data_IF_376211308938
#
_entry.id   IF_376211308938
#
_cell.length_a   1.000
_cell.length_b   1.000
_cell.length_c   1.000
_cell.angle_alpha   90.00
_cell.angle_beta   90.00
_cell.angle_gamma   90.00
#
_symmetry.space_group_name_H-M   'P 1'
#
loop_
_entity.id
_entity.type
_entity.pdbx_description
1 polymer ?
#
# COMPACT_ATOMS: atom_id res chain seq x y z
N UNK A 1 5.46 9.68 -28.64
CA UNK A 1 6.34 8.61 -27.89
C UNK A 1 5.85 8.53 -26.52
N UNK A 2 5.55 7.73 -26.17
CA UNK A 2 4.94 7.08 -24.45
C UNK A 2 6.40 7.56 -23.57
N UNK A 3 6.70 7.86 -22.15
CA UNK A 3 7.50 7.98 -21.52
C UNK A 3 8.07 7.02 -20.44
N UNK A 4 9.38 6.15 -21.00
CA UNK A 4 9.61 5.48 -20.10
C UNK A 4 9.67 6.27 -18.69
N UNK A 5 9.39 5.87 -17.74
CA UNK A 5 9.84 5.92 -16.25
C UNK A 5 10.70 5.16 -15.60
N UNK A 6 11.64 5.14 -15.20
CA UNK A 6 12.51 4.15 -14.19
C UNK A 6 12.34 4.66 -12.57
N UNK A 7 12.66 3.52 -12.18
CA UNK A 7 12.53 3.26 -10.26
C UNK A 7 13.50 2.26 -9.91
N UNK A 8 13.90 2.97 -8.82
CA UNK A 8 15.16 1.48 -8.51
C UNK A 8 13.83 1.50 -7.28
N UNK A 9 13.91 0.13 -6.80
CA UNK A 9 13.64 -0.74 -6.33
C UNK A 9 14.37 -1.64 -5.29
N UNK A 10 13.62 -2.33 -4.05
CA UNK A 10 14.18 -2.90 -3.20
C UNK A 10 13.89 -4.58 -3.77
N UNK A 11 14.60 -5.69 -3.81
CA UNK A 11 13.60 -6.70 -4.22
C UNK A 11 13.35 -7.67 -2.02
N UNK A 12 12.27 -7.41 -1.49
CA UNK A 12 12.47 -7.74 -0.30
C UNK A 12 11.56 -9.46 -0.48
N UNK A 13 12.57 -10.13 -0.53
CA UNK A 13 11.83 -11.56 -0.43
C UNK A 13 11.37 -12.00 -2.24
N UNK A 14 9.97 -11.85 -2.03
CA UNK A 14 9.75 -12.11 -3.62
C UNK A 14 8.72 -11.05 -3.97
N UNK A 15 8.47 -9.97 -2.98
CA UNK A 15 7.79 -8.36 -2.98
C UNK A 15 9.28 -6.80 -3.97
N UNK A 16 8.39 -6.91 -4.92
CA UNK A 16 9.07 -5.61 -5.33
C UNK A 16 8.49 -4.51 -4.80
N UNK A 17 9.14 -3.65 -3.56
CA UNK A 17 9.34 -2.96 -3.04
C UNK A 17 9.41 -1.59 -3.43
N UNK A 18 9.27 -0.70 -3.71
CA UNK A 18 9.57 0.52 -3.81
C UNK A 18 8.78 2.08 -2.97
N UNK A 19 9.59 3.20 -3.24
CA UNK A 19 9.64 3.89 -2.29
C UNK A 19 8.19 4.95 -2.47
N UNK A 20 6.94 5.50 -2.53
CA UNK A 20 5.39 6.21 -2.64
C UNK A 20 5.59 6.93 -1.80
N UNK A 21 5.29 8.55 -2.07
CA UNK A 21 4.72 9.39 -1.13
C UNK A 21 2.84 9.48 -1.04
N UNK A 22 2.25 9.53 -0.15
CA UNK A 22 1.10 9.60 0.15
C UNK A 22 0.73 11.08 0.75
N UNK A 23 -0.10 11.53 0.19
CA UNK A 23 -0.52 13.23 0.40
C UNK A 23 0.83 13.78 0.37
N UNK A 24 1.79 13.53 0.10
CA UNK A 24 3.29 14.50 0.45
C UNK A 24 4.02 14.17 2.04
N UNK A 25 3.56 13.08 2.35
CA UNK A 25 4.44 12.47 3.23
C UNK A 25 4.93 11.39 2.96
N UNK A 26 6.05 10.78 3.35
CA UNK A 26 7.11 9.42 3.31
C UNK A 26 8.47 10.01 2.67
N UNK A 27 9.15 9.32 2.43
CA UNK A 27 8.34 8.09 1.34
C UNK A 27 7.93 6.95 2.47
N UNK A 28 7.37 6.29 1.80
CA UNK A 28 6.65 4.58 2.68
C UNK A 28 7.04 3.70 1.48
N UNK A 29 7.37 2.35 2.18
CA UNK A 29 7.59 1.72 1.34
C UNK A 29 6.41 0.39 0.67
N UNK A 30 6.10 0.47 -0.60
CA UNK A 30 4.73 0.16 -1.37
C UNK A 30 5.38 -1.28 -2.00
N UNK A 31 4.37 -2.37 -2.13
CA UNK A 31 4.68 -3.29 -3.03
C UNK A 31 4.22 -3.13 -4.45
N UNK A 32 4.88 -3.67 -5.24
CA UNK A 32 3.74 -3.77 -6.05
C UNK A 32 2.95 -5.05 -6.56
N UNK A 33 1.87 -5.17 -6.88
CA UNK A 33 1.11 -6.13 -6.69
C UNK A 33 -0.13 -6.62 -7.76
N UNK A 34 0.28 -7.07 -8.71
CA UNK A 34 -0.34 -7.06 -9.87
C UNK A 34 -1.98 -8.08 -9.92
N UNK A 35 -1.61 -8.41 -8.97
CA UNK A 35 -3.20 -9.29 -8.76
C UNK A 35 -4.22 -8.82 -7.64
N UNK A 36 -4.01 -7.50 -7.23
CA UNK A 36 -4.47 -6.85 -6.10
C UNK A 36 -5.76 -5.77 -7.27
N UNK A 37 -6.51 -5.04 -6.17
CA UNK A 37 -7.56 -4.69 -6.81
C UNK A 37 -7.55 -3.23 -7.05
N UNK A 38 -6.34 -2.73 -6.90
CA UNK A 38 -5.55 -1.27 -6.95
C UNK A 38 -4.90 -0.99 -5.78
N UNK A 39 -4.69 0.30 -5.34
CA UNK A 39 -4.33 0.83 -4.18
C UNK A 39 -4.76 -0.13 -3.29
N UNK A 40 -4.02 -0.08 -2.22
CA UNK A 40 -4.08 -0.72 -0.65
C UNK A 40 -3.18 -0.26 0.28
N UNK A 41 -4.13 0.40 1.02
CA UNK A 41 -3.07 1.41 2.21
C UNK A 41 -3.24 0.34 3.81
N UNK A 42 -2.23 -0.17 4.40
CA UNK A 42 -2.50 -0.54 5.77
C UNK A 42 -3.12 0.33 6.52
N UNK A 43 -4.12 -0.52 7.32
CA UNK A 43 -5.00 0.20 8.40
C UNK A 43 -4.12 1.02 8.94
N UNK A 44 -2.76 0.94 9.64
CA UNK A 44 -2.10 1.99 10.72
C UNK A 44 -1.17 3.32 9.67
N UNK A 45 -0.80 2.60 8.49
CA UNK A 45 -0.09 4.04 7.96
C UNK A 45 -1.57 5.05 7.73
N UNK A 46 -2.87 4.46 6.75
CA UNK A 46 -4.19 5.23 7.02
C UNK A 46 -4.63 6.07 8.60
N UNK A 47 -4.37 5.52 9.37
CA UNK A 47 -4.45 6.29 11.11
C UNK A 47 -3.15 7.36 10.99
N UNK A 48 -1.71 7.12 11.38
CA UNK A 48 -0.38 7.63 10.43
C UNK A 48 -0.79 9.06 9.81
N UNK A 49 -1.59 8.76 9.00
CA UNK A 49 -2.06 9.84 7.79
C UNK A 49 -2.97 11.12 8.11
N UNK A 50 -3.90 10.16 8.79
CA UNK A 50 -5.44 10.53 9.08
C UNK A 50 -6.12 10.90 8.01
N UNK A 51 -6.00 9.99 6.99
CA UNK A 51 -7.17 9.66 6.40
C UNK A 51 -8.30 9.32 6.81
N UNK A 52 -9.08 9.73 6.09
CA UNK A 52 -10.83 9.34 6.28
C UNK A 52 -11.37 7.99 5.96
N UNK A 53 -11.37 7.35 6.22
CA UNK A 53 -11.28 5.60 6.24
C UNK A 53 -12.71 5.85 6.41
N UNK A 54 -13.76 4.87 5.12
CA UNK A 54 -15.03 4.84 5.17
C UNK A 54 -15.25 3.49 4.79
N UNK A 55 -16.40 3.12 6.28
CA UNK A 55 -16.98 1.66 6.02
C UNK A 55 -17.59 1.87 5.42
N UNK A 56 -17.67 0.77 3.94
CA UNK A 56 -18.70 0.37 3.31
C UNK A 56 -20.22 -0.35 3.37
N UNK A 57 -20.11 -0.66 5.05
CA UNK A 57 -20.99 -1.63 5.40
C UNK A 57 -20.83 -3.34 4.45
N UNK A 58 -19.73 -3.83 3.56
CA UNK A 58 -19.04 -4.60 2.86
C UNK A 58 -18.45 -5.34 3.44
N UNK A 59 -18.90 -6.84 3.30
CA UNK A 59 -17.86 -7.69 3.57
C UNK A 59 -16.87 -8.55 2.29
N UNK A 60 -15.89 -8.62 2.60
CA UNK A 60 -15.79 -9.48 1.52
C UNK A 60 -14.52 -10.70 2.00
N UNK A 61 -14.22 -11.90 1.16
CA UNK A 61 -13.63 -12.91 1.58
C UNK A 61 -12.04 -13.05 0.85
N UNK A 62 -11.41 -12.57 2.13
CA UNK A 62 -9.72 -12.41 1.55
C UNK A 62 -9.37 -13.32 1.92
N UNK A 63 -7.60 -14.02 1.77
CA UNK A 63 -6.97 -15.19 1.93
C UNK A 63 -6.62 -15.29 3.68
N UNK A 64 -7.17 -14.51 4.90
CA UNK A 64 -7.51 -14.42 6.00
C UNK A 64 -8.71 -14.99 5.88
N UNK A 65 -9.98 -15.33 5.68
CA UNK A 65 -11.42 -15.29 5.36
C UNK A 65 -12.43 -14.27 5.55
N UNK A 66 -13.04 -13.82 6.00
CA UNK A 66 -14.45 -12.52 5.70
C UNK A 66 -13.42 -11.25 6.45
N UNK A 67 -13.24 -10.52 5.22
CA UNK A 67 -12.60 -8.92 6.12
C UNK A 67 -14.06 -7.77 5.22
N UNK A 68 -13.45 -6.94 6.20
CA UNK A 68 -14.75 -5.74 6.45
C UNK A 68 -13.84 -4.79 5.19
N UNK A 69 -14.96 -4.13 4.25
CA UNK A 69 -14.59 -3.37 3.47
C UNK A 69 -14.06 -2.21 3.38
N UNK A 70 -13.09 -1.70 3.74
CA UNK A 70 -12.91 0.03 4.02
C UNK A 70 -12.09 0.73 2.74
N UNK A 71 -12.48 1.60 2.89
CA UNK A 71 -12.20 2.46 1.46
C UNK A 71 -11.55 4.22 2.07
N UNK A 72 -10.75 4.11 1.00
CA UNK A 72 -10.67 6.14 1.30
C UNK A 72 -9.79 6.73 0.00
N UNK A 73 -9.91 7.92 -0.02
CA UNK A 73 -9.35 9.02 -1.41
C UNK A 73 -7.94 9.48 -0.34
N UNK A 74 -6.51 9.22 -1.10
CA UNK A 74 -5.90 9.23 -1.41
C UNK A 74 -5.34 10.75 -2.46
N UNK A 75 -5.54 12.37 -1.47
CA UNK A 75 -5.30 13.47 -2.44
C UNK A 75 -4.31 13.74 -3.69
N UNK A 76 -2.92 12.99 -3.45
CA UNK A 76 -2.03 12.73 -4.21
C UNK A 76 -1.18 11.45 -3.77
N UNK A 77 -0.89 10.32 -4.73
CA UNK A 77 -0.01 8.87 -4.90
C UNK A 77 1.65 9.49 -5.68
N UNK A 78 2.32 9.83 -5.19
CA UNK A 78 3.51 9.74 -5.85
C UNK A 78 4.74 8.83 -5.90
N UNK A 79 5.17 8.63 -6.95
CA UNK A 79 6.40 7.63 -6.75
C UNK A 79 6.81 7.29 -8.53
N UNK A 80 8.28 7.84 -8.47
CA UNK A 80 8.53 7.37 -10.47
C UNK A 80 8.53 8.88 -10.99
N UNK A 81 8.64 9.59 -10.44
CA UNK A 81 8.23 11.34 -10.45
C UNK A 81 7.01 11.38 -11.41
N UNK A 82 5.70 10.37 -11.56
CA UNK A 82 4.79 10.18 -11.52
C UNK A 82 3.85 10.18 -10.43
N UNK A 83 2.97 11.57 -10.55
CA UNK A 83 1.82 12.17 -9.73
C UNK A 83 0.64 11.84 -10.21
N UNK A 84 -0.21 10.66 -9.01
CA UNK A 84 -1.45 10.80 -9.49
C UNK A 84 -2.51 11.48 -8.16
N UNK A 85 -3.75 11.44 -8.72
CA UNK A 85 -4.64 12.74 -8.06
C UNK A 85 -5.96 11.78 -7.44
N UNK A 86 -6.66 12.17 -6.71
CA UNK A 86 -7.54 11.61 -6.20
C UNK A 86 -8.22 10.00 -5.98
N UNK A 87 -6.79 9.08 -6.00
CA UNK A 87 -6.55 7.63 -6.22
C UNK A 87 -7.08 7.02 -4.83
N UNK A 88 -8.72 6.34 -5.13
CA UNK A 88 -9.35 5.39 -4.59
C UNK A 88 -8.56 4.30 -3.33
N UNK A 89 -8.41 4.44 -2.37
CA UNK A 89 -7.57 3.12 -1.96
C UNK A 89 -8.06 1.87 -1.11
N UNK A 90 -8.28 1.11 -0.93
CA UNK A 90 -8.90 0.04 0.18
C UNK A 90 -8.10 0.13 1.20
N UNK A 91 -8.64 -0.30 2.57
CA UNK A 91 -7.90 0.10 3.74
C UNK A 91 -7.99 -1.45 4.42
N UNK A 92 -6.78 -1.91 4.10
CA UNK A 92 -6.75 -3.44 5.03
C UNK A 92 -5.76 -3.45 6.42
N UNK A 93 -6.01 -4.57 7.27
CA UNK A 93 -5.05 -5.06 7.87
C UNK A 93 -4.19 -5.89 7.30
N UNK A 94 -2.62 -5.70 7.19
CA UNK A 94 -2.06 -6.43 6.34
C UNK A 94 -1.04 -7.43 7.27
N UNK A 95 -1.03 -7.49 8.47
CA UNK A 95 -0.64 -8.24 9.12
C UNK A 95 -0.80 -9.87 9.09
N UNK A 96 -1.47 -9.98 8.83
CA UNK A 96 -1.62 -11.34 8.66
C UNK A 96 -1.11 -12.12 7.33
N UNK A 97 -1.40 -11.08 6.58
CA UNK A 97 -0.61 -11.75 5.06
C UNK A 97 1.00 -11.66 5.09
N UNK A 98 1.48 -10.27 6.23
CA UNK A 98 2.94 -10.09 6.44
C UNK A 98 3.12 -11.52 7.03
N UNK A 99 2.53 -11.83 8.14
CA UNK A 99 3.05 -13.08 8.75
C UNK A 99 3.00 -14.84 7.96
N UNK A 100 2.15 -14.63 6.75
CA UNK A 100 2.12 -15.53 6.11
C UNK A 100 3.47 -15.93 5.13
N UNK A 101 4.13 -14.50 4.25
CA UNK A 101 4.88 -14.50 3.72
C UNK A 101 6.43 -14.17 5.06
N UNK A 102 5.85 -14.21 6.13
CA UNK A 102 7.48 -14.23 7.04
C UNK A 102 8.16 -12.90 7.17
N UNK A 103 7.31 -12.21 6.72
CA UNK A 103 7.36 -10.63 6.56
C UNK A 103 7.66 -10.33 8.13
N UNK A 104 8.76 -9.50 8.18
CA UNK A 104 8.73 -9.09 9.48
C UNK A 104 8.41 -7.29 9.97
N UNK A 105 7.99 -6.70 10.71
CA UNK A 105 8.31 -4.79 10.38
C UNK A 105 8.53 -4.51 9.80
N UNK A 106 10.28 -4.97 10.30
CA UNK A 106 11.56 -4.19 9.76
C UNK A 106 11.42 -4.39 8.35
N UNK A 107 11.19 -5.84 7.96
CA UNK A 107 11.06 -5.86 6.24
C UNK A 107 9.52 -5.05 5.52
N UNK A 108 8.94 -4.51 6.19
CA UNK A 108 7.43 -3.57 5.71
C UNK A 108 8.22 -1.91 5.74
N UNK A 109 8.75 -2.17 6.47
CA UNK A 109 9.38 -0.62 6.91
C UNK A 109 10.71 -0.13 5.77
N UNK A 110 11.06 -1.34 5.72
CA UNK A 110 12.44 -1.60 4.08
C UNK A 110 13.73 -1.13 5.12
N UNK A 111 13.64 -0.66 6.10
CA UNK A 111 14.98 -0.56 7.05
C UNK A 111 15.27 -1.87 7.47
N UNK A 112 16.60 -2.25 6.56
CA UNK A 112 17.85 -2.99 6.97
C UNK A 112 18.28 -2.82 8.32
N UNK A 113 18.35 -3.79 9.34
CA UNK A 113 19.47 -3.81 10.27
C UNK A 113 21.11 -3.65 9.89
#
# INVERSE_FOLDING_TARGET
MEEVKKVKFKLIKHLITFPVYVNGKGPFNFWLDTGGPGLIIKRSLARELGLNVIDTGMRGIGAGGEVQILVTTVKSLEFAGIRLENVQARVLDLRGWMRGLGLSSTDASGTTS
#
